data_IF_114046671285
#
_entry.id   IF_114046671285
#
_cell.length_a   1.000
_cell.length_b   1.000
_cell.length_c   1.000
_cell.angle_alpha   90.00
_cell.angle_beta   90.00
_cell.angle_gamma   90.00
#
_symmetry.space_group_name_H-M   'P 1'
#
loop_
_entity.id
_entity.type
_entity.pdbx_description
1 polymer ?
#
# COMPACT_ATOMS: atom_id res chain seq x y z
N UNK A 1 -9.00 -9.95 8.54
CA UNK A 1 -8.30 -11.03 9.13
C UNK A 1 -8.70 -11.72 7.61
N UNK A 2 -7.80 -13.25 7.20
CA UNK A 2 -7.79 -13.87 6.02
C UNK A 2 -9.72 -14.16 5.81
N UNK A 3 -10.02 -14.88 6.90
CA UNK A 3 -11.54 -15.38 6.29
C UNK A 3 -12.46 -14.27 6.55
N UNK A 4 -12.35 -12.67 6.36
CA UNK A 4 -13.40 -11.94 5.86
C UNK A 4 -12.50 -11.51 4.23
N UNK A 5 -11.42 -11.55 4.10
CA UNK A 5 -10.47 -10.71 3.00
C UNK A 5 -11.00 -11.35 1.66
N UNK A 6 -11.20 -13.15 2.37
CA UNK A 6 -11.89 -13.85 0.89
C UNK A 6 -13.15 -13.58 0.05
N UNK A 7 -13.85 -13.88 1.01
CA UNK A 7 -15.28 -13.09 0.58
C UNK A 7 -15.46 -11.80 -0.09
N UNK A 8 -14.29 -10.61 0.81
CA UNK A 8 -14.55 -9.86 -0.11
C UNK A 8 -13.66 -9.83 -1.91
N UNK A 9 -12.57 -10.28 -1.52
CA UNK A 9 -11.99 -10.83 -2.87
C UNK A 9 -12.90 -11.39 -3.76
N UNK A 10 -13.63 -11.95 -3.54
CA UNK A 10 -14.78 -12.87 -4.10
C UNK A 10 -15.71 -12.14 -5.12
N UNK A 11 -16.39 -11.26 -4.03
CA UNK A 11 -17.04 -10.28 -4.35
C UNK A 11 -16.02 -9.14 -5.79
N UNK A 12 -14.86 -8.60 -5.26
CA UNK A 12 -14.19 -7.36 -6.06
C UNK A 12 -13.96 -8.83 -7.41
N UNK A 13 -13.96 -10.15 -7.62
CA UNK A 13 -13.89 -10.71 -8.93
C UNK A 13 -14.75 -10.71 -10.24
N UNK A 14 -16.20 -9.75 -9.42
CA UNK A 14 -17.26 -9.36 -10.37
C UNK A 14 -16.57 -7.65 -11.11
N UNK A 15 -15.54 -7.06 -11.25
CA UNK A 15 -14.93 -6.12 -11.37
C UNK A 15 -13.77 -6.23 -12.04
N UNK A 16 -13.20 -5.48 -13.07
CA UNK A 16 -12.00 -5.44 -13.56
C UNK A 16 -10.85 -4.72 -12.73
N UNK A 17 -11.53 -4.60 -11.40
CA UNK A 17 -10.50 -3.60 -10.29
C UNK A 17 -9.22 -4.73 -9.86
N UNK A 18 -7.84 -4.49 -9.90
CA UNK A 18 -6.83 -5.15 -9.23
C UNK A 18 -7.14 -5.05 -7.92
N UNK A 19 -7.37 -5.85 -7.09
CA UNK A 19 -6.96 -6.24 -5.66
C UNK A 19 -5.77 -6.38 -4.85
N UNK A 20 -5.71 -5.05 -4.17
CA UNK A 20 -4.41 -4.92 -3.28
C UNK A 20 -4.99 -5.20 -2.02
N UNK A 21 -4.52 -6.16 -1.03
CA UNK A 21 -4.64 -6.34 0.36
C UNK A 21 -3.35 -5.37 1.23
N UNK A 22 -4.06 -4.84 1.98
CA UNK A 22 -2.71 -3.88 3.05
C UNK A 22 -2.51 -5.15 4.22
N UNK A 23 -1.87 -5.50 4.44
CA UNK A 23 -1.76 -6.48 5.87
C UNK A 23 -1.46 -6.00 6.96
N UNK A 24 -1.98 -6.51 7.87
CA UNK A 24 -1.56 -5.93 9.53
C UNK A 24 -0.03 -5.38 9.65
N UNK A 25 0.61 -6.52 9.76
CA UNK A 25 1.91 -6.44 9.91
C UNK A 25 2.67 -7.42 8.93
N UNK A 26 4.37 -6.93 9.13
CA UNK A 26 5.09 -7.79 8.45
C UNK A 26 4.93 -9.37 8.96
N UNK A 27 4.51 -9.88 7.89
CA UNK A 27 4.37 -11.72 8.33
C UNK A 27 3.98 -12.72 7.19
N UNK A 28 4.87 -13.38 6.77
CA UNK A 28 5.27 -14.06 5.64
C UNK A 28 3.98 -14.72 5.48
N UNK A 29 3.10 -15.86 6.54
CA UNK A 29 1.77 -16.67 6.60
C UNK A 29 0.62 -15.55 6.05
N UNK A 30 0.89 -14.92 6.51
CA UNK A 30 -0.68 -13.65 6.16
C UNK A 30 -0.50 -13.39 4.73
N UNK A 31 0.90 -12.55 4.01
CA UNK A 31 1.22 -11.92 2.79
C UNK A 31 0.90 -13.15 2.03
N UNK A 32 1.49 -14.68 2.32
CA UNK A 32 1.06 -15.78 1.23
C UNK A 32 0.16 -16.34 0.44
N UNK A 33 -0.81 -16.28 2.36
CA UNK A 33 -2.56 -16.52 2.02
C UNK A 33 -3.18 -15.55 1.16
N UNK A 34 -2.67 -14.25 1.62
CA UNK A 34 -3.88 -13.03 0.51
C UNK A 34 -3.59 -13.40 -0.69
N UNK A 35 -2.01 -13.28 -1.34
CA UNK A 35 -1.82 -13.71 -2.30
C UNK A 35 -2.42 -15.18 -2.92
N UNK A 36 -2.26 -16.27 -2.41
CA UNK A 36 -2.52 -17.11 -3.08
C UNK A 36 -4.35 -17.28 -3.16
N UNK A 37 -5.25 -16.75 -2.08
CA UNK A 37 -6.34 -16.19 -2.21
C UNK A 37 -6.54 -15.15 -3.65
N UNK A 38 -5.31 -14.84 -3.97
CA UNK A 38 -5.84 -13.76 -5.83
C UNK A 38 -5.69 -12.21 -5.49
N UNK A 39 -5.00 -11.98 -4.10
CA UNK A 39 -4.53 -10.71 -4.54
C UNK A 39 -3.34 -10.32 -4.85
N UNK A 40 -3.56 -9.11 -5.96
CA UNK A 40 -2.03 -8.61 -7.20
C UNK A 40 -1.10 -7.82 -6.23
N UNK A 41 -1.43 -7.57 -5.11
CA UNK A 41 -0.68 -6.52 -5.32
C UNK A 41 -0.99 -6.93 -2.96
N UNK A 42 0.33 -6.27 -2.71
CA UNK A 42 0.45 -6.46 -0.79
C UNK A 42 1.01 -5.05 -0.34
N UNK A 43 0.49 -4.01 0.38
CA UNK A 43 0.79 -2.99 0.89
C UNK A 43 1.41 -3.31 2.27
N UNK A 44 2.40 -3.40 2.53
CA UNK A 44 3.23 -3.96 4.40
C UNK A 44 3.24 -2.67 5.09
N UNK A 45 2.90 -2.24 6.13
CA UNK A 45 3.13 -1.29 7.14
C UNK A 45 4.10 -1.36 7.71
N UNK A 46 4.91 -0.08 8.36
CA UNK A 46 6.07 -0.41 9.48
C UNK A 46 7.45 -1.06 8.77
N UNK A 47 7.73 -0.75 7.35
CA UNK A 47 8.88 -1.32 6.85
C UNK A 47 9.96 0.04 7.33
N UNK A 48 10.59 -0.19 8.39
CA UNK A 48 11.85 0.79 8.38
C UNK A 48 13.19 0.59 7.91
N UNK A 49 13.50 -0.50 7.74
CA UNK A 49 14.83 -0.89 7.31
C UNK A 49 14.96 -1.68 6.02
N UNK A 50 16.32 -2.01 5.26
CA UNK A 50 16.34 -2.50 4.15
C UNK A 50 15.87 -4.22 4.54
N UNK A 51 16.34 -4.46 4.99
CA UNK A 51 15.84 -5.85 6.15
C UNK A 51 14.60 -6.18 5.81
N UNK A 52 13.59 -5.64 6.81
CA UNK A 52 12.53 -5.72 6.46
C UNK A 52 12.00 -5.60 4.92
N UNK A 53 12.23 -4.94 4.01
CA UNK A 53 11.83 -4.96 2.97
C UNK A 53 12.29 -6.02 2.17
N UNK A 54 13.66 -6.32 2.66
CA UNK A 54 13.72 -7.63 1.63
C UNK A 54 12.97 -8.84 2.03
N UNK A 55 12.89 -9.47 3.50
CA UNK A 55 12.05 -9.88 4.04
C UNK A 55 10.65 -10.17 3.43
N UNK A 56 10.10 -8.86 3.52
CA UNK A 56 8.48 -8.34 2.66
C UNK A 56 9.05 -8.62 1.09
N UNK A 57 9.76 -8.55 0.03
CA UNK A 57 9.58 -9.21 -1.04
C UNK A 57 9.75 -10.33 -0.74
N UNK A 58 10.50 -11.01 -0.05
CA UNK A 58 10.92 -12.62 0.00
C UNK A 58 9.63 -13.11 0.19
N UNK A 59 9.09 -12.94 0.94
CA UNK A 59 7.43 -12.89 1.60
C UNK A 59 5.97 -13.16 -0.16
N UNK A 60 6.79 -12.40 -0.73
CA UNK A 60 5.52 -11.57 -1.91
C UNK A 60 6.46 -12.75 -3.17
N UNK A 61 7.31 -13.32 -3.21
CA UNK A 61 8.50 -14.06 -4.80
C UNK A 61 8.27 -15.33 -4.00
N UNK A 62 7.90 -16.08 -5.42
CA UNK A 62 8.71 -17.84 -5.21
C UNK A 62 9.97 -17.50 -5.76
N UNK A 63 10.68 -18.79 -5.27
CA UNK A 63 12.40 -18.46 -5.44
C UNK A 63 12.71 -18.98 -7.15
N UNK A 64 13.56 -18.58 -7.66
CA UNK A 64 14.95 -18.18 -6.86
C UNK A 64 14.71 -16.27 -6.16
N UNK A 65 13.84 -15.77 -6.54
CA UNK A 65 13.47 -14.33 -5.90
C UNK A 65 12.69 -13.76 -4.50
N UNK A 66 12.28 -15.42 -4.15
CA UNK A 66 11.73 -15.55 -2.80
C UNK A 66 11.83 -16.48 -2.28
N UNK A 67 11.21 -16.36 -1.24
CA UNK A 67 10.53 -17.86 -0.54
C UNK A 67 9.43 -17.73 -0.22
N UNK A 68 8.18 -17.27 -0.94
CA UNK A 68 7.16 -17.67 -0.99
C UNK A 68 6.62 -19.23 -0.92
N UNK A 69 5.75 -19.64 -0.30
CA UNK A 69 5.07 -21.32 -0.46
C UNK A 69 4.38 -21.17 -1.81
N UNK A 70 4.40 -22.44 -2.65
CA UNK A 70 3.71 -22.68 -3.93
C UNK A 70 2.35 -23.29 -3.59
N UNK A 71 0.85 -22.83 -3.38
CA UNK A 71 -0.30 -22.92 -2.80
C UNK A 71 -1.26 -21.66 -3.58
N UNK A 72 -1.12 -21.22 -4.84
CA UNK A 72 -1.93 -20.12 -5.26
C UNK A 72 -3.40 -21.18 -5.34
N UNK A 73 -4.21 -21.81 -4.99
CA UNK A 73 -5.35 -22.50 -5.72
C UNK A 73 -6.29 -21.61 -5.92
N UNK A 74 -6.64 -20.56 -5.33
CA UNK A 74 -7.42 -20.17 -6.36
C UNK A 74 -7.36 -18.35 -7.40
N UNK A 75 -6.16 -18.49 -6.78
CA UNK A 75 -5.05 -17.25 -7.85
C UNK A 75 -5.28 -17.66 -9.09
N UNK A 76 -4.39 -19.27 -8.80
CA UNK A 76 -4.29 -20.08 -10.46
C UNK A 76 -6.02 -20.71 -10.55
N UNK A 77 -6.63 -20.31 -10.27
CA UNK A 77 -8.05 -20.49 -11.24
C UNK A 77 -8.50 -19.30 -11.91
N UNK A 78 -8.03 -17.96 -11.31
CA UNK A 78 -8.68 -16.44 -11.64
C UNK A 78 -7.82 -16.51 -12.72
N UNK A 79 -6.27 -16.36 -12.50
CA UNK A 79 -5.27 -16.03 -13.37
C UNK A 79 -4.80 -16.68 -14.48
N UNK A 80 -5.16 -16.98 -15.65
CA UNK A 80 -4.05 -17.65 -16.13
C UNK A 80 -2.84 -17.90 -16.28
N UNK A 81 -1.69 -19.04 -16.08
CA UNK A 81 -0.39 -19.24 -16.27
C UNK A 81 0.16 -17.94 -15.03
N UNK A 82 -0.87 -18.04 -13.74
CA UNK A 82 -0.25 -17.29 -12.76
C UNK A 82 1.12 -17.72 -12.09
N UNK A 83 1.89 -18.88 -11.98
CA UNK A 83 2.51 -19.62 -11.06
C UNK A 83 3.86 -18.98 -12.04
N UNK A 84 4.13 -18.52 -13.69
CA UNK A 84 4.97 -18.38 -13.76
C UNK A 84 4.65 -16.92 -14.21
N UNK A 85 4.22 -16.11 -13.89
CA UNK A 85 4.07 -14.45 -14.09
C UNK A 85 4.11 -14.16 -12.91
N UNK A 86 3.73 -14.70 -11.25
CA UNK A 86 3.23 -14.25 -10.23
C UNK A 86 4.62 -13.17 -9.73
N UNK A 87 6.02 -13.51 -9.91
CA UNK A 87 7.15 -12.56 -9.79
C UNK A 87 7.32 -11.25 -10.69
N UNK A 88 6.75 -11.70 -11.78
CA UNK A 88 6.87 -10.01 -12.01
C UNK A 88 5.93 -9.32 -12.14
N UNK A 89 4.72 -10.00 -11.80
CA UNK A 89 3.30 -8.90 -11.56
C UNK A 89 2.87 -8.81 -10.31
N UNK A 90 3.22 -9.43 -9.28
CA UNK A 90 3.20 -9.20 -7.75
C UNK A 90 3.29 -7.70 -7.51
N UNK A 91 2.81 -6.70 -6.95
CA UNK A 91 3.20 -5.39 -6.52
C UNK A 91 3.23 -5.80 -5.05
N UNK A 92 4.75 -5.43 -4.85
CA UNK A 92 4.81 -5.09 -2.84
C UNK A 92 4.98 -3.45 -2.83
N UNK A 93 4.29 -3.27 -1.86
CA UNK A 93 4.09 -1.67 -1.46
C UNK A 93 5.04 -2.08 -0.20
N UNK A 94 5.90 -1.11 -0.08
CA UNK A 94 6.32 -1.22 1.50
C UNK A 94 5.73 0.47 2.23
N UNK A 95 5.15 0.45 3.17
CA UNK A 95 4.74 1.62 3.66
C UNK A 95 5.94 2.11 4.69
N UNK A 96 5.70 3.62 4.23
CA UNK A 96 6.99 4.40 4.68
C UNK A 96 6.07 5.56 6.01
N UNK A 97 6.05 5.08 7.15
CA UNK A 97 4.92 5.68 7.64
C UNK A 97 5.92 6.18 8.92
N UNK A 98 6.79 6.17 9.27
CA UNK A 98 7.59 6.48 10.68
C UNK A 98 9.33 7.10 10.19
N UNK A 99 9.69 8.07 10.99
CA UNK A 99 10.92 9.10 10.86
C UNK A 99 12.54 7.74 10.20
N UNK A 100 12.12 7.32 11.28
CA UNK A 100 13.04 6.04 11.09
C UNK A 100 13.13 5.58 9.12
N UNK A 101 11.70 5.39 8.86
CA UNK A 101 11.63 4.65 7.24
C UNK A 101 11.91 5.86 6.68
N UNK A 102 11.94 7.37 7.05
CA UNK A 102 11.80 8.14 5.88
C UNK A 102 13.92 8.34 5.97
N UNK A 103 14.28 8.06 7.29
CA UNK A 103 15.55 8.45 7.68
C UNK A 103 16.26 7.43 6.61
N UNK A 104 15.86 5.45 6.89
CA UNK A 104 16.60 5.07 5.49
C UNK A 104 15.82 4.67 4.65
N UNK A 105 14.98 5.83 3.64
CA UNK A 105 14.28 5.82 2.45
C UNK A 105 15.15 4.81 1.34
N UNK A 106 16.29 5.28 1.44
CA UNK A 106 17.04 5.30 -0.04
C UNK A 106 17.55 3.70 0.14
N UNK A 107 17.10 3.15 1.41
CA UNK A 107 17.92 1.68 1.60
C UNK A 107 16.35 0.43 0.86
N UNK A 108 15.75 1.15 1.53
CA UNK A 108 14.60 0.68 1.46
C UNK A 108 14.29 0.43 0.17
N UNK A 109 14.26 1.55 -0.92
CA UNK A 109 13.62 1.93 -2.06
C UNK A 109 14.85 0.99 -2.82
N UNK A 110 15.81 0.80 -2.59
CA UNK A 110 16.82 0.18 -3.61
C UNK A 110 16.76 -1.64 -3.12
N UNK A 111 15.58 -1.93 -2.77
CA UNK A 111 15.45 -3.16 -1.93
C UNK A 111 15.47 -4.05 -3.36
N UNK A 112 15.96 -4.71 -4.39
CA UNK A 112 15.40 -5.78 -5.32
C UNK A 112 14.05 -6.06 -5.43
N UNK A 113 13.31 -5.74 -6.01
CA UNK A 113 11.62 -6.72 -6.49
C UNK A 113 11.32 -6.10 -5.75
N UNK A 114 11.18 -4.43 -4.94
CA UNK A 114 10.58 -3.74 -4.46
C UNK A 114 9.89 -3.06 -5.74
N UNK A 115 8.42 -3.31 -5.53
CA UNK A 115 7.72 -2.34 -6.90
C UNK A 115 7.56 -1.05 -6.49
N UNK A 116 7.05 -0.86 -5.40
CA UNK A 116 6.65 0.47 -5.10
C UNK A 116 6.86 0.94 -3.41
N UNK A 117 7.02 2.26 -2.89
CA UNK A 117 6.44 2.80 -1.39
C UNK A 117 4.90 3.18 -1.31
N UNK A 118 4.49 3.40 -0.47
CA UNK A 118 3.09 3.90 0.11
C UNK A 118 3.13 4.30 1.33
N UNK A 119 3.20 5.60 1.36
CA UNK A 119 3.49 7.12 2.56
C UNK A 119 2.08 6.41 2.99
N UNK A 120 2.41 6.39 4.56
CA UNK A 120 1.12 6.62 5.65
C UNK A 120 1.20 7.81 6.27
N UNK A 121 0.65 8.98 5.60
CA UNK A 121 0.77 10.28 6.72
C UNK A 121 0.58 10.16 7.66
N UNK A 122 -0.74 9.62 8.30
CA UNK A 122 -1.08 9.51 9.43
C UNK A 122 -0.19 9.33 10.66
N UNK A 123 0.86 8.11 11.12
CA UNK A 123 1.56 7.11 11.43
C UNK A 123 2.70 7.89 11.16
N UNK A 124 3.07 8.60 10.45
CA UNK A 124 4.71 9.32 9.98
C UNK A 124 4.26 10.58 10.74
N UNK A 125 3.13 11.02 10.91
CA UNK A 125 2.73 12.56 11.75
C UNK A 125 3.26 11.93 12.94
N UNK A 126 2.28 10.87 13.67
CA UNK A 126 2.45 10.84 14.92
C UNK A 126 4.41 9.95 15.07
N UNK A 127 4.86 9.75 14.51
CA UNK A 127 6.36 9.52 14.72
C UNK A 127 7.18 10.34 14.80
N UNK A 128 6.79 11.43 14.26
CA UNK A 128 7.79 12.61 13.55
C UNK A 128 7.15 13.76 15.08
N UNK A 129 6.64 12.96 15.82
CA UNK A 129 6.00 13.91 17.39
C UNK A 129 4.67 15.32 16.82
N UNK A 130 3.75 14.71 15.76
CA UNK A 130 2.52 15.62 15.25
C UNK A 130 1.37 15.23 15.49
N UNK A 131 0.36 15.75 15.77
CA UNK A 131 -1.04 14.98 15.34
C UNK A 131 -1.40 13.95 14.61
N UNK A 132 -2.22 13.04 14.35
CA UNK A 132 -2.34 12.31 13.19
C UNK A 132 -3.00 13.24 12.06
N UNK A 133 -3.45 12.71 10.77
CA UNK A 133 -3.94 12.95 10.24
C UNK A 133 -3.33 13.05 8.20
N UNK A 134 -4.43 13.19 7.95
CA UNK A 134 -3.94 13.42 6.20
C UNK A 134 -3.41 14.32 5.30
N UNK A 135 -3.52 14.24 4.07
CA UNK A 135 -4.15 16.15 3.27
C UNK A 135 -2.63 16.83 3.81
N UNK A 136 -1.83 16.22 4.26
CA UNK A 136 -0.50 16.95 4.66
C UNK A 136 -0.39 18.65 3.71
N UNK A 137 -0.17 19.83 4.88
CA UNK A 137 0.02 20.93 4.11
C UNK A 137 1.44 21.35 3.97
N UNK A 138 2.27 22.37 3.30
CA UNK A 138 3.59 22.73 3.73
C UNK A 138 4.37 22.39 5.29
N UNK A 139 5.27 22.02 5.35
CA UNK A 139 5.90 21.67 6.79
C UNK A 139 6.03 20.70 6.53
N UNK A 140 6.56 20.11 8.22
CA UNK A 140 7.82 19.15 8.81
C UNK A 140 7.29 17.90 7.61
N UNK A 141 6.12 17.38 7.84
CA UNK A 141 5.25 15.95 7.41
C UNK A 141 5.31 15.95 6.11
N UNK A 142 4.88 16.93 5.45
CA UNK A 142 5.15 17.41 4.03
C UNK A 142 6.36 17.49 2.88
N UNK A 143 6.75 17.94 3.93
CA UNK A 143 8.68 17.74 3.23
C UNK A 143 8.97 16.46 3.29
N UNK A 144 9.11 15.63 4.32
CA UNK A 144 9.20 14.51 4.72
C UNK A 144 8.73 13.50 3.51
N UNK A 145 7.27 13.39 3.47
CA UNK A 145 6.53 13.35 1.96
C UNK A 145 7.20 13.52 0.85
N UNK A 146 7.47 14.65 -0.03
CA UNK A 146 7.85 14.86 -1.09
C UNK A 146 9.42 14.28 -1.16
N UNK A 147 10.15 14.07 0.04
CA UNK A 147 11.61 14.05 0.72
C UNK A 147 11.70 12.29 -0.31
N UNK A 148 10.69 11.30 0.55
CA UNK A 148 10.73 9.82 0.29
C UNK A 148 10.13 9.70 -1.41
N UNK A 149 9.03 10.63 -1.78
CA UNK A 149 8.88 10.55 -3.66
C UNK A 149 10.04 10.82 -4.34
N UNK A 150 10.90 11.83 -4.08
CA UNK A 150 12.58 12.02 -4.55
C UNK A 150 13.43 10.78 -4.66
N UNK A 151 13.14 9.67 -3.35
CA UNK A 151 13.93 8.86 -3.32
C UNK A 151 13.59 7.75 -4.13
N UNK A 152 12.34 7.43 -4.20
CA UNK A 152 11.51 6.56 -4.77
C UNK A 152 11.58 6.74 -6.11
N UNK A 153 11.38 7.95 -7.29
CA UNK A 153 11.58 8.16 -8.59
C UNK A 153 13.42 7.93 -8.85
N UNK A 154 14.01 8.12 -8.00
CA UNK A 154 15.39 8.10 -7.59
C UNK A 154 16.08 6.52 -8.13
N UNK A 155 15.42 5.96 -7.15
CA UNK A 155 15.67 4.40 -7.07
C UNK A 155 14.74 3.33 -8.64
N UNK A 156 13.99 4.24 -9.18
CA UNK A 156 13.05 3.82 -10.35
C UNK A 156 12.13 3.11 -10.19
N UNK A 157 11.79 3.33 -8.75
CA UNK A 157 10.15 2.40 -7.93
C UNK A 157 9.21 3.03 -8.25
N UNK A 158 8.06 2.68 -8.03
CA UNK A 158 6.65 3.75 -7.85
C UNK A 158 6.32 4.28 -6.43
N UNK A 159 5.45 5.61 -6.47
CA UNK A 159 5.15 5.89 -5.37
C UNK A 159 3.87 6.74 -5.14
N UNK A 160 3.35 5.30 -4.10
CA UNK A 160 1.71 5.87 -3.72
C UNK A 160 1.70 6.30 -2.15
N UNK A 161 0.50 6.87 -1.94
CA UNK A 161 0.03 7.69 -1.04
C UNK A 161 -1.30 7.49 0.08
N UNK A 162 -1.78 7.42 1.11
CA UNK A 162 -2.82 7.80 1.24
C UNK A 162 -3.64 9.09 1.40
N UNK A 163 -4.61 9.30 1.32
CA UNK A 163 -5.67 10.81 0.68
C UNK A 163 -6.98 10.27 1.67
N UNK A 164 -7.28 11.88 1.67
CA UNK A 164 -8.58 11.98 2.04
C UNK A 164 -9.49 13.08 1.15
N UNK A 165 -8.79 13.86 0.34
CA UNK A 165 -9.49 14.86 -0.48
C UNK A 165 -8.65 14.58 -2.05
N UNK A 166 -9.86 14.32 -2.48
CA UNK A 166 -9.59 14.46 -4.60
C UNK A 166 -8.62 15.65 -4.93
N UNK A 167 -8.91 16.52 -4.76
CA UNK A 167 -8.53 17.46 -5.05
C UNK A 167 -7.01 17.59 -4.40
N UNK A 168 -6.46 17.10 -3.20
CA UNK A 168 -5.06 16.81 -2.89
C UNK A 168 -4.53 16.12 -3.69
N UNK A 169 -5.31 14.66 -4.01
CA UNK A 169 -4.41 13.48 -4.87
C UNK A 169 -4.28 14.16 -6.10
N UNK A 170 -4.98 15.14 -6.88
CA UNK A 170 -4.79 15.95 -7.80
C UNK A 170 -3.07 16.74 -7.97
N UNK A 171 -2.80 17.07 -6.82
CA UNK A 171 -1.83 17.80 -6.75
C UNK A 171 -0.62 17.35 -6.14
N UNK A 172 -0.94 15.91 -5.17
CA UNK A 172 0.22 14.78 -5.84
C UNK A 172 0.24 13.94 -6.94
N UNK A 173 -0.70 13.53 -7.08
CA UNK A 173 -0.44 13.21 -8.81
C UNK A 173 0.97 14.70 -9.65
N UNK A 174 0.52 15.68 -9.56
CA UNK A 174 0.99 16.50 -10.04
C UNK A 174 2.70 16.72 -9.96
N UNK A 175 2.78 16.25 -8.40
CA UNK A 175 4.24 16.11 -7.91
C UNK A 175 4.94 15.25 -7.91
N UNK A 176 4.02 13.92 -8.59
CA UNK A 176 4.67 12.72 -9.30
C UNK A 176 4.41 11.42 -8.45
N UNK A 177 3.12 11.64 -7.65
CA UNK A 177 3.21 10.37 -7.47
C UNK A 177 2.04 9.40 -8.43
N UNK A 178 2.02 8.10 -8.12
CA UNK A 178 1.57 7.10 -9.42
C UNK A 178 0.30 6.45 -8.57
N UNK A 179 0.33 6.25 -7.18
CA UNK A 179 -0.94 5.73 -7.01
C UNK A 179 -1.35 6.50 -5.21
N UNK A 180 -2.80 6.48 -5.56
CA UNK A 180 -3.47 7.59 -4.20
C UNK A 180 -4.67 6.31 -3.58
N UNK A 181 -4.76 5.94 -2.68
CA UNK A 181 -5.96 5.70 -1.86
C UNK A 181 -6.87 7.16 -1.39
N UNK A 182 -8.18 6.81 -2.34
CA UNK A 182 -9.10 8.28 -1.02
C UNK A 182 -9.61 7.51 -0.19
N UNK A 183 -9.49 7.84 0.63
CA UNK A 183 -10.34 7.86 1.98
C UNK A 183 -10.62 6.35 2.25
N UNK A 184 -11.48 5.97 2.94
CA UNK A 184 -12.71 4.60 2.98
C UNK A 184 -14.05 4.43 3.48
N UNK A 185 -14.35 3.43 2.88
CA UNK A 185 -15.99 3.68 2.88
C UNK A 185 -16.45 4.04 3.77
N UNK A 186 -16.25 3.96 4.88
CA UNK A 186 -16.77 4.34 5.99
C UNK A 186 -16.94 5.54 6.13
N UNK A 187 -16.02 6.34 6.09
CA UNK A 187 -15.63 7.61 5.76
C UNK A 187 -16.54 8.51 5.10
N UNK A 188 -16.59 7.65 3.73
CA UNK A 188 -17.13 8.28 2.99
C UNK A 188 -18.93 7.70 3.01
N UNK A 189 -19.37 7.10 3.45
CA UNK A 189 -20.15 6.98 3.61
C UNK A 189 -21.01 7.78 4.46
N UNK A 190 -19.86 7.95 5.92
CA UNK A 190 -20.26 8.75 7.14
C UNK A 190 -20.91 10.24 6.58
N UNK A 191 -19.57 11.25 5.71
CA UNK A 191 -19.66 12.37 5.15
C UNK A 191 -21.11 12.23 4.24
N UNK A 192 -21.43 11.42 3.46
CA UNK A 192 -22.43 12.07 2.91
C UNK A 192 -24.07 11.79 3.76
N UNK A 193 -24.06 11.02 4.59
CA UNK A 193 -24.94 10.74 5.42
C UNK A 193 -25.41 12.00 5.94
N UNK A 194 -24.49 12.25 6.89
CA UNK A 194 -24.39 13.46 7.82
C UNK A 194 -24.30 14.92 7.03
N UNK A 195 -23.90 15.21 5.65
CA UNK A 195 -24.06 16.21 5.00
C UNK A 195 -25.82 16.18 4.33
N UNK A 196 -26.40 15.68 4.24
CA UNK A 196 -27.85 15.21 3.72
C UNK A 196 -28.82 15.25 5.00
N UNK A 197 -28.04 14.55 6.23
CA UNK A 197 -29.09 15.09 7.47
C UNK A 197 -29.10 16.52 7.97
N UNK A 198 -27.87 17.55 7.84
CA UNK A 198 -27.70 18.79 7.80
C UNK A 198 -28.78 19.40 6.91
N UNK A 199 -28.47 19.25 6.02
CA UNK A 199 -29.01 19.55 4.63
C UNK A 199 -30.94 19.74 4.63
N UNK A 200 -31.45 18.80 5.59
CA UNK A 200 -32.89 18.73 6.10
C UNK A 200 -32.82 19.45 7.18
N UNK A 201 -31.76 19.76 7.93
CA UNK A 201 -32.57 19.82 9.54
C UNK A 201 -32.12 22.01 9.55
N UNK A 202 -31.59 22.33 8.19
CA UNK A 202 -31.49 23.52 7.64
C UNK A 202 -32.41 24.60 7.01
#
# INVERSE_FOLDING_TARGET
>A
DYSIAVPMMQAMSASDATMLCRVPWLEAGIIMKLLDAGAMGIICPMINSRKEAEEFVGATRYAPLGYRSSGPVRAGLIYPDYHNQANDQIISLAMIETEEAVTNAEEICATPGLTGIYVGPSDLAISMGEGPGLDRKPGKIYDAIQHVLKIAKKAGIRAGLHCMDPNYIKEMYASGFEFASLSNDVRLLTQIVSSQINDVRS
#
